data_IF_123333805392
#
_entry.id   IF_123333805392
#
_cell.length_a   1.000
_cell.length_b   1.000
_cell.length_c   1.000
_cell.angle_alpha   90.00
_cell.angle_beta   90.00
_cell.angle_gamma   90.00
#
_symmetry.space_group_name_H-M   'P 1'
#
loop_
_entity.id
_entity.type
_entity.pdbx_description
1 polymer ?
#
# COMPACT_ATOMS: atom_id res chain seq x y z
N UNK A 1 -2.07 -24.67 19.37
CA UNK A 1 -3.53 -23.68 18.72
C UNK A 1 -2.51 -22.54 18.85
N UNK A 2 -1.89 -21.67 18.13
CA UNK A 2 -1.60 -20.36 18.21
C UNK A 2 -2.51 -19.29 18.60
N UNK A 3 -2.37 -18.59 19.72
CA UNK A 3 -2.88 -17.85 19.52
C UNK A 3 -3.05 -16.53 18.46
N UNK A 4 -4.58 -16.41 18.02
CA UNK A 4 -4.84 -16.11 16.48
C UNK A 4 -4.53 -14.39 16.62
N UNK A 5 -3.04 -13.93 16.12
CA UNK A 5 -2.72 -12.83 15.71
C UNK A 5 -3.99 -11.97 14.69
N UNK A 6 -4.37 -10.54 14.83
CA UNK A 6 -5.41 -9.93 14.36
C UNK A 6 -4.51 -8.91 13.39
N UNK A 7 -5.61 -8.93 12.26
CA UNK A 7 -4.77 -8.00 11.21
C UNK A 7 -5.81 -6.75 10.92
N UNK A 8 -5.17 -5.73 11.02
CA UNK A 8 -6.38 -4.83 10.59
C UNK A 8 -6.17 -4.15 9.11
N UNK A 9 -7.39 -4.63 8.87
CA UNK A 9 -7.21 -4.22 6.91
C UNK A 9 -8.21 -3.43 6.73
N UNK A 10 -7.99 -2.95 5.06
CA UNK A 10 -8.92 -1.72 4.39
C UNK A 10 -9.82 -3.06 3.74
N UNK A 11 -11.38 -3.01 3.92
CA UNK A 11 -12.14 -3.61 3.09
C UNK A 11 -12.75 -2.12 1.97
N UNK A 12 -13.18 -2.88 1.13
CA UNK A 12 -14.61 -1.58 0.60
C UNK A 12 -15.86 -2.46 0.65
N UNK A 13 -16.75 -1.74 1.10
CA UNK A 13 -18.00 -1.49 0.30
C UNK A 13 -18.52 -0.54 -0.48
N UNK A 14 -18.92 -1.42 -1.80
CA UNK A 14 -19.71 -0.01 -2.59
C UNK A 14 -17.75 -0.06 -3.18
N UNK A 15 -17.54 1.41 -3.17
CA UNK A 15 -16.86 2.55 -3.80
C UNK A 15 -15.99 2.53 -2.81
N UNK A 16 -16.61 2.76 -1.38
CA UNK A 16 -15.70 3.11 0.02
C UNK A 16 -14.95 2.23 0.70
N UNK A 17 -13.72 3.09 0.72
CA UNK A 17 -12.63 2.36 1.62
C UNK A 17 -13.29 2.34 3.41
N UNK A 18 -12.85 1.12 4.17
CA UNK A 18 -13.01 1.07 5.91
C UNK A 18 -12.18 0.45 5.99
N UNK A 19 -11.76 0.81 7.60
CA UNK A 19 -11.30 -0.52 8.11
C UNK A 19 -11.54 -1.21 8.90
N UNK A 20 -11.09 -2.69 8.67
CA UNK A 20 -11.85 -3.76 8.97
C UNK A 20 -10.63 -4.64 10.53
N UNK A 21 -11.49 -5.11 11.14
CA UNK A 21 -10.80 -6.19 11.80
C UNK A 21 -11.03 -7.35 11.73
N UNK A 22 -9.97 -7.97 10.93
CA UNK A 22 -10.24 -9.33 10.15
C UNK A 22 -9.11 -9.89 11.34
N UNK A 23 -9.95 -11.86 11.83
CA UNK A 23 -9.30 -12.55 12.73
C UNK A 23 -9.54 -14.00 12.20
N UNK A 24 -9.68 -14.26 10.40
CA UNK A 24 -9.46 -15.60 10.16
C UNK A 24 -8.52 -14.88 8.41
N UNK A 25 -8.31 -16.13 7.70
CA UNK A 25 -7.22 -16.28 6.98
C UNK A 25 -8.58 -15.64 5.59
N UNK A 26 -9.51 -16.10 5.53
CA UNK A 26 -10.32 -15.67 4.28
C UNK A 26 -10.77 -13.95 4.25
N UNK A 27 -11.24 -13.59 5.57
CA UNK A 27 -11.17 -12.03 5.82
C UNK A 27 -10.14 -11.11 5.54
N UNK A 28 -8.99 -11.75 6.10
CA UNK A 28 -7.79 -11.09 5.02
C UNK A 28 -7.42 -11.17 3.56
N UNK A 29 -8.16 -11.81 3.37
CA UNK A 29 -7.81 -12.41 2.02
C UNK A 29 -9.07 -11.30 0.90
N UNK A 30 -9.66 -11.22 1.63
CA UNK A 30 -10.93 -10.37 1.25
C UNK A 30 -10.70 -9.06 0.95
N UNK A 31 -9.48 -8.77 2.23
CA UNK A 31 -9.23 -6.89 2.47
C UNK A 31 -8.02 -7.29 1.36
N UNK A 32 -7.28 -8.02 0.67
CA UNK A 32 -6.41 -7.99 -0.24
C UNK A 32 -6.30 -7.12 -1.39
N UNK A 33 -5.72 -5.88 -2.00
CA UNK A 33 -5.98 -5.34 -2.63
C UNK A 33 -5.39 -4.15 -2.54
N UNK A 34 -5.09 -2.70 -3.11
CA UNK A 34 -4.87 -1.61 -2.70
C UNK A 34 -6.02 -0.99 -3.04
N UNK A 35 -6.06 0.31 -2.18
CA UNK A 35 -7.68 0.87 -1.57
C UNK A 35 -6.84 2.91 -1.97
N UNK A 36 -7.05 3.38 -2.44
CA UNK A 36 -6.57 4.79 -3.30
C UNK A 36 -7.13 6.02 -2.42
N UNK A 37 -8.31 5.13 -1.53
CA UNK A 37 -8.62 6.38 -0.54
C UNK A 37 -8.54 6.40 0.72
N UNK A 38 -8.84 7.71 1.45
CA UNK A 38 -8.52 8.27 2.51
C UNK A 38 -9.81 7.24 3.55
N UNK A 39 -9.05 6.91 4.58
CA UNK A 39 -9.60 6.04 5.51
C UNK A 39 -9.48 5.72 7.15
N UNK A 40 -10.21 5.93 7.96
CA UNK A 40 -9.80 6.36 9.20
C UNK A 40 -9.20 4.38 9.80
N UNK A 41 -8.46 4.52 9.11
CA UNK A 41 -7.69 3.06 9.41
C UNK A 41 -7.12 2.82 11.36
N UNK A 42 -6.56 3.87 11.92
CA UNK A 42 -6.79 4.06 13.15
C UNK A 42 -7.49 3.80 14.32
N UNK A 43 -8.94 3.97 13.61
CA UNK A 43 -9.80 3.67 14.27
C UNK A 43 -10.08 2.51 14.71
N UNK A 44 -9.60 1.44 13.55
CA UNK A 44 -9.58 -0.07 13.47
C UNK A 44 -8.98 -0.24 14.73
N UNK A 45 -8.04 0.14 15.46
CA UNK A 45 -6.80 -0.06 16.29
C UNK A 45 -8.04 -0.01 17.60
N UNK A 46 -8.68 0.98 17.89
CA UNK A 46 -9.70 1.21 18.91
C UNK A 46 -10.82 0.23 18.71
N UNK A 47 -10.92 -0.50 17.95
CA UNK A 47 -12.11 -1.65 17.45
C UNK A 47 -11.36 -2.80 18.00
N UNK A 48 -10.35 -2.93 17.66
CA UNK A 48 -9.41 -4.64 18.26
C UNK A 48 -8.74 -3.78 19.35
N UNK A 49 -8.79 -3.15 20.40
CA UNK A 49 -8.60 -3.00 21.21
C UNK A 49 -9.70 -3.43 22.65
N UNK A 50 -11.22 -2.58 21.98
CA UNK A 50 -12.30 -3.14 22.69
C UNK A 50 -12.67 -4.31 22.56
N UNK A 51 -12.54 -5.19 21.63
CA UNK A 51 -12.83 -6.85 21.35
C UNK A 51 -11.60 -7.54 22.31
N UNK A 52 -10.32 -6.96 23.13
CA UNK A 52 -9.40 -6.98 23.99
C UNK A 52 -8.62 -7.74 23.18
N UNK A 53 -8.25 -7.79 21.62
CA UNK A 53 -7.46 -8.37 20.95
C UNK A 53 -5.62 -8.38 21.67
N UNK A 54 -4.59 -9.26 21.57
CA UNK A 54 -3.58 -9.40 22.82
C UNK A 54 -2.42 -9.37 21.31
N UNK A 55 -3.01 -9.65 20.41
CA UNK A 55 -1.78 -9.59 19.12
C UNK A 55 -2.22 -8.99 18.18
N UNK A 56 -1.96 -7.59 18.18
CA UNK A 56 -2.40 -7.02 16.31
C UNK A 56 -1.52 -6.81 15.68
N UNK A 57 -1.29 -7.31 14.22
CA UNK A 57 -0.37 -6.79 13.17
C UNK A 57 -1.42 -5.92 12.46
N UNK A 58 -1.04 -4.78 12.22
CA UNK A 58 -1.38 -3.49 11.07
C UNK A 58 -0.74 -3.79 9.95
N UNK A 59 -1.93 -3.41 8.70
CA UNK A 59 -1.23 -3.07 7.62
C UNK A 59 -1.26 -1.64 7.41
N UNK A 60 -0.88 -0.84 7.03
CA UNK A 60 -0.96 0.87 6.84
C UNK A 60 -0.33 1.45 5.58
N UNK A 61 -0.45 2.65 5.50
CA UNK A 61 0.33 3.55 4.82
C UNK A 61 1.41 3.81 5.68
N UNK A 62 2.36 4.52 4.95
CA UNK A 62 3.91 5.41 6.23
C UNK A 62 3.51 6.18 6.37
N UNK A 63 2.70 7.31 6.69
CA UNK A 63 2.01 8.29 7.25
C UNK A 63 0.99 7.37 8.40
N UNK A 64 0.59 6.26 8.14
CA UNK A 64 -0.15 5.71 9.78
C UNK A 64 0.98 5.19 10.13
N UNK A 65 2.02 4.47 9.54
CA UNK A 65 2.94 3.78 10.39
C UNK A 65 3.71 4.56 11.05
N UNK A 66 4.07 5.64 11.15
CA UNK A 66 4.26 6.72 11.16
C UNK A 66 3.69 7.36 12.91
N UNK A 67 2.34 7.70 12.54
CA UNK A 67 1.23 7.97 13.39
C UNK A 67 1.24 6.78 14.89
N UNK A 68 1.11 5.32 14.17
CA UNK A 68 1.07 4.19 15.20
C UNK A 68 2.26 4.21 16.25
N UNK A 69 3.87 4.68 15.50
CA UNK A 69 4.58 4.42 16.57
C UNK A 69 4.69 5.61 17.22
N UNK A 70 4.44 6.90 16.79
CA UNK A 70 4.26 8.36 17.72
C UNK A 70 3.43 7.86 18.99
N UNK A 71 2.35 7.20 18.64
CA UNK A 71 1.29 6.13 19.58
C UNK A 71 2.12 5.75 20.71
N UNK A 72 2.70 4.70 20.28
CA UNK A 72 3.47 3.77 21.33
C UNK A 72 4.57 4.27 22.14
N UNK A 73 4.65 5.79 22.10
CA UNK A 73 5.81 6.59 22.32
C UNK A 73 4.83 7.06 23.61
N UNK A 74 4.04 6.87 23.40
CA UNK A 74 2.59 8.25 23.92
C UNK A 74 2.62 7.03 25.26
N UNK A 75 2.23 7.14 26.37
CA UNK A 75 1.52 6.04 27.51
C UNK A 75 0.00 6.20 27.34
N UNK A 76 -0.43 7.46 26.94
CA UNK A 76 -1.82 7.70 26.58
C UNK A 76 -2.84 6.85 26.17
N UNK A 77 -1.86 5.79 25.03
CA UNK A 77 -2.45 5.40 23.82
C UNK A 77 -2.12 3.70 23.93
N UNK A 78 -1.43 3.31 25.35
CA UNK A 78 -0.73 2.18 25.65
C UNK A 78 -2.08 0.85 25.89
N UNK A 79 -3.72 1.06 26.03
CA UNK A 79 -4.02 0.61 25.86
C UNK A 79 -5.23 0.20 24.26
N UNK A 80 -4.36 1.11 23.30
CA UNK A 80 -5.03 1.40 21.58
C UNK A 80 -3.82 0.02 21.20
N UNK A 81 -2.84 0.46 20.93
CA UNK A 81 -1.45 0.19 20.64
C UNK A 81 -0.29 -0.97 20.97
N UNK A 82 -0.66 -0.68 22.55
CA UNK A 82 0.08 -1.95 23.34
C UNK A 82 0.38 -3.29 22.92
N UNK A 83 -0.97 -3.79 22.59
CA UNK A 83 -0.92 -4.99 21.67
C UNK A 83 -0.32 -5.65 20.10
N UNK A 84 -0.06 -3.95 19.79
CA UNK A 84 0.63 -4.48 18.17
C UNK A 84 2.15 -5.02 18.49
N UNK A 85 2.20 -5.90 17.72
CA UNK A 85 3.49 -6.95 17.47
C UNK A 85 3.87 -6.63 16.28
N UNK A 86 3.49 -6.31 15.21
CA UNK A 86 3.59 -6.00 13.61
C UNK A 86 3.12 -4.55 12.98
N UNK A 87 3.71 -3.98 12.55
CA UNK A 87 3.57 -3.25 11.43
C UNK A 87 4.27 -3.01 10.00
N UNK A 88 2.93 -3.70 8.86
CA UNK A 88 3.30 -3.72 7.62
C UNK A 88 3.26 -2.43 7.17
N UNK A 89 3.49 -1.77 6.30
CA UNK A 89 3.36 -0.65 5.30
C UNK A 89 3.74 -0.96 3.96
N UNK A 90 3.19 -0.16 2.91
CA UNK A 90 3.19 -0.06 1.68
C UNK A 90 3.90 0.76 1.23
N UNK A 91 4.83 0.82 0.34
CA UNK A 91 5.46 2.05 -0.45
C UNK A 91 4.26 2.79 -1.30
N UNK A 92 4.31 3.97 -0.82
CA UNK A 92 3.52 5.04 -0.75
C UNK A 92 3.53 6.22 -2.14
N UNK A 93 2.85 5.96 -3.26
CA UNK A 93 2.80 7.72 -3.69
C UNK A 93 1.95 8.63 -3.28
N UNK A 94 0.94 8.48 -3.09
CA UNK A 94 -0.16 8.96 -2.71
C UNK A 94 -1.80 8.93 -2.50
N UNK A 95 -2.37 9.03 -1.65
CA UNK A 95 -3.74 9.16 -1.91
C UNK A 95 -4.87 9.81 -2.19
N UNK A 96 -6.03 9.36 -2.64
CA UNK A 96 -7.00 10.73 -3.32
C UNK A 96 -8.28 10.49 -2.89
N UNK A 97 -8.73 11.63 -2.90
CA UNK A 97 -9.93 12.15 -2.30
C UNK A 97 -11.07 10.95 -2.95
N UNK A 98 -12.59 11.05 -2.00
CA UNK A 98 -13.38 10.11 -2.58
C UNK A 98 -14.47 10.12 -3.78
N UNK A 99 -13.74 11.53 -3.95
CA UNK A 99 -14.11 12.22 -5.67
C UNK A 99 -13.19 11.76 -6.78
N UNK A 100 -12.11 11.45 -6.71
CA UNK A 100 -11.38 10.63 -7.37
C UNK A 100 -11.81 9.37 -8.06
N UNK A 101 -12.46 8.59 -6.85
CA UNK A 101 -12.95 7.16 -6.94
C UNK A 101 -14.66 7.23 -7.94
N UNK A 102 -15.32 8.55 -7.06
CA UNK A 102 -16.47 8.86 -7.97
C UNK A 102 -16.30 9.21 -9.58
N UNK A 103 -15.27 9.78 -9.96
CA UNK A 103 -14.81 10.53 -11.64
C UNK A 103 -14.13 9.46 -12.32
N UNK A 104 -14.20 7.79 -11.36
CA UNK A 104 -13.32 6.68 -12.12
C UNK A 104 -14.52 6.42 -12.51
N UNK A 105 -15.79 6.39 -11.54
CA UNK A 105 -16.82 5.59 -11.72
C UNK A 105 -17.48 6.18 -13.07
N UNK A 106 -17.74 7.62 -12.50
CA UNK A 106 -18.97 8.29 -13.55
C UNK A 106 -18.16 8.85 -15.08
N UNK A 107 -17.51 9.65 -14.82
CA UNK A 107 -16.47 10.49 -16.12
C UNK A 107 -15.50 9.32 -16.86
N UNK A 108 -15.01 8.43 -16.47
CA UNK A 108 -14.26 7.36 -16.89
C UNK A 108 -14.44 6.31 -17.52
N UNK A 109 -15.64 5.86 -16.77
CA UNK A 109 -15.96 4.72 -16.69
C UNK A 109 -17.76 4.72 -17.41
N UNK A 110 -18.44 5.70 -17.47
CA UNK A 110 -19.66 6.02 -17.75
C UNK A 110 -20.58 5.44 -17.08
N UNK A 111 -20.37 4.99 -15.80
CA UNK A 111 -20.98 3.79 -15.07
C UNK A 111 -21.98 5.49 -13.70
N UNK A 112 -22.75 4.44 -13.53
CA UNK A 112 -23.81 5.35 -11.84
C UNK A 112 -23.44 4.66 -10.87
N UNK A 113 -22.88 5.76 -9.89
CA UNK A 113 -22.76 5.06 -8.51
C UNK A 113 -23.78 4.61 -7.93
N UNK A 114 -25.27 4.82 -7.83
CA UNK A 114 -26.44 3.90 -7.98
C UNK A 114 -26.25 2.56 -8.04
N UNK A 115 -25.50 2.04 -9.20
CA UNK A 115 -25.62 0.68 -9.33
C UNK A 115 -24.37 -0.11 -9.21
N UNK A 116 -23.39 0.82 -8.48
CA UNK A 116 -22.16 -0.41 -7.69
C UNK A 116 -22.07 -1.21 -6.95
N UNK A 117 -21.60 -2.01 -7.01
CA UNK A 117 -21.71 -3.42 -6.22
C UNK A 117 -20.56 -3.31 -5.52
N UNK A 118 -19.54 -3.22 -5.91
CA UNK A 118 -17.95 -3.20 -5.17
C UNK A 118 -17.08 -2.86 -6.41
N UNK A 119 -15.71 -2.08 -6.24
CA UNK A 119 -14.97 -1.95 -6.95
C UNK A 119 -13.48 -2.37 -6.59
N UNK A 120 -12.52 -2.86 -7.55
CA UNK A 120 -11.14 -3.14 -7.12
C UNK A 120 -10.13 -2.53 -7.83
N UNK A 121 -9.18 -1.58 -7.69
CA UNK A 121 -8.62 -0.37 -8.22
C UNK A 121 -7.02 -1.24 -9.24
N UNK A 122 -7.00 -2.64 -8.87
CA UNK A 122 -6.09 -3.35 -10.00
C UNK A 122 -6.25 -4.52 -9.46
N UNK A 123 -7.52 -4.99 -10.06
CA UNK A 123 -7.49 -6.23 -10.87
C UNK A 123 -6.64 -6.60 -11.55
N UNK A 124 -6.44 -8.11 -11.83
CA UNK A 124 -5.23 -9.02 -12.62
C UNK A 124 -6.37 -8.68 -14.11
N UNK A 125 -4.99 -8.09 -15.58
CA UNK A 125 -3.59 -8.80 -14.96
C UNK A 125 -2.87 -7.26 -14.42
N UNK A 126 -1.74 -7.80 -13.91
CA UNK A 126 -0.83 -6.59 -13.45
C UNK A 126 -0.63 -6.07 -14.76
N UNK A 127 -0.39 -4.61 -14.63
CA UNK A 127 0.05 -3.95 -13.41
C UNK A 127 -1.61 -3.54 -12.80
N UNK A 128 -2.72 -3.87 -13.55
CA UNK A 128 -4.04 -3.69 -12.71
C UNK A 128 -4.87 -2.95 -13.52
N UNK A 129 -5.74 -3.72 -13.47
CA UNK A 129 -7.60 -2.68 -14.09
C UNK A 129 -8.39 -2.29 -12.92
N UNK A 130 -9.17 -0.89 -13.27
CA UNK A 130 -9.75 -1.00 -12.22
C UNK A 130 -10.89 -1.39 -13.03
N UNK A 131 -11.58 -1.85 -11.81
CA UNK A 131 -12.62 -3.22 -12.10
C UNK A 131 -14.21 -2.77 -11.13
N UNK A 132 -15.16 -2.27 -12.14
CA UNK A 132 -16.23 -2.17 -11.40
C UNK A 132 -17.47 -3.36 -11.42
N UNK A 133 -18.03 -3.75 -10.21
CA UNK A 133 -18.82 -4.78 -10.58
C UNK A 133 -20.31 -3.97 -9.85
N UNK A 134 -21.02 -3.98 -11.02
CA UNK A 134 -22.41 -3.80 -11.22
C UNK A 134 -23.30 -4.50 -9.99
N UNK A 135 -24.92 -3.74 -9.44
CA UNK A 135 -25.95 -4.35 -8.84
C UNK A 135 -26.49 -5.66 -9.32
N UNK A 136 -26.59 -5.90 -10.39
CA UNK A 136 -26.57 -6.48 -11.91
C UNK A 136 -25.75 -7.99 -12.28
N UNK A 137 -24.56 -7.90 -11.14
CA UNK A 137 -23.47 -8.59 -11.62
C UNK A 137 -22.52 -8.61 -12.60
N UNK A 138 -22.82 -7.61 -13.52
CA UNK A 138 -22.24 -7.34 -14.84
C UNK A 138 -20.75 -6.75 -14.19
N UNK A 139 -19.59 -7.10 -14.55
CA UNK A 139 -18.00 -6.70 -14.55
C UNK A 139 -17.49 -5.38 -15.29
N UNK A 140 -17.35 -4.49 -15.22
CA UNK A 140 -16.70 -3.79 -16.08
C UNK A 140 -15.25 -3.10 -15.75
N UNK A 141 -14.52 -3.37 -16.80
CA UNK A 141 -12.99 -3.09 -16.65
C UNK A 141 -11.75 -2.31 -17.44
N UNK A 142 -10.75 -1.52 -17.34
CA UNK A 142 -10.59 -0.33 -17.96
C UNK A 142 -9.23 -0.37 -17.21
N UNK A 143 -7.81 -0.28 -18.05
CA UNK A 143 -6.82 -0.28 -17.90
C UNK A 143 -6.25 0.74 -16.38
N UNK A 144 -6.06 0.61 -15.49
CA UNK A 144 -5.86 1.56 -14.18
C UNK A 144 -4.02 2.06 -14.40
N UNK A 145 -3.24 1.41 -14.12
CA UNK A 145 -2.32 1.97 -14.19
C UNK A 145 -1.50 2.44 -15.62
N UNK A 146 -1.62 1.54 -16.57
CA UNK A 146 -1.45 2.01 -18.20
C UNK A 146 -2.52 2.79 -18.74
N UNK A 147 -3.67 2.77 -18.79
CA UNK A 147 -4.95 3.11 -19.23
C UNK A 147 -4.90 4.52 -18.89
N UNK A 148 -4.42 4.98 -17.81
CA UNK A 148 -4.69 6.79 -17.93
C UNK A 148 -5.43 6.95 -16.78
N UNK A 149 -6.00 5.78 -15.53
CA UNK A 149 -7.02 5.79 -14.22
C UNK A 149 -6.07 6.31 -13.06
N UNK A 150 -4.59 5.81 -13.01
CA UNK A 150 -3.74 6.43 -12.11
C UNK A 150 -3.88 7.60 -12.44
N UNK A 151 -3.46 8.18 -13.50
CA UNK A 151 -3.19 9.62 -13.87
C UNK A 151 -4.19 11.20 -13.70
N UNK A 152 -4.97 10.45 -14.02
CA UNK A 152 -6.38 10.97 -14.02
C UNK A 152 -6.86 11.28 -12.14
N UNK A 153 -6.49 10.78 -11.47
CA UNK A 153 -6.50 10.74 -9.71
C UNK A 153 -5.62 11.33 -9.62
N UNK A 154 -4.57 12.20 -10.22
CA UNK A 154 -3.71 12.81 -9.21
C UNK A 154 -4.35 14.66 -9.31
N UNK A 155 -5.22 14.99 -9.84
CA UNK A 155 -6.20 16.33 -9.79
C UNK A 155 -6.96 16.31 -8.29
N UNK A 156 -7.05 14.67 -7.51
CA UNK A 156 -7.72 14.91 -6.49
C UNK A 156 -6.66 14.07 -5.16
N UNK A 157 -5.95 14.66 -5.41
CA UNK A 157 -4.50 14.66 -4.42
C UNK A 157 -4.70 15.53 -3.00
N UNK A 158 -4.94 14.86 -1.69
CA UNK A 158 -5.12 15.91 -0.94
C UNK A 158 -3.55 16.47 -0.42
N UNK A 159 -4.22 17.51 0.25
CA UNK A 159 -3.38 18.59 0.22
C UNK A 159 -1.92 17.98 1.31
N UNK A 160 -2.24 17.26 2.17
CA UNK A 160 -1.45 16.08 2.98
C UNK A 160 -0.08 15.61 2.32
N UNK A 161 -0.35 15.12 1.23
CA UNK A 161 0.05 14.45 0.22
C UNK A 161 0.93 15.04 -0.92
N UNK A 162 0.63 16.43 -1.08
CA UNK A 162 1.37 17.06 -1.62
C UNK A 162 2.85 17.56 -0.76
N UNK A 163 2.86 17.80 -0.05
CA UNK A 163 4.18 18.56 1.03
C UNK A 163 4.03 17.03 2.19
N UNK A 164 3.94 15.73 1.55
CA UNK A 164 4.25 14.47 2.21
C UNK A 164 6.16 13.83 1.56
N UNK A 165 6.84 13.91 2.43
CA UNK A 165 8.27 13.41 1.60
C UNK A 165 8.31 11.61 2.47
N UNK A 166 7.27 11.22 3.16
CA UNK A 166 7.38 9.51 4.05
C UNK A 166 6.71 8.91 2.64
N UNK A 167 7.71 8.02 2.38
CA UNK A 167 7.20 7.49 0.52
C UNK A 167 7.25 5.62 1.20
N UNK A 168 8.68 5.17 2.24
CA UNK A 168 9.37 4.03 2.13
C UNK A 168 9.08 3.19 3.54
N UNK A 169 8.34 4.21 4.50
CA UNK A 169 7.45 3.63 5.69
C UNK A 169 8.79 3.36 6.54
N UNK A 170 9.56 4.69 7.01
CA UNK A 170 10.79 3.78 7.74
C UNK A 170 10.89 3.66 9.07
N UNK A 171 9.87 4.07 9.40
CA UNK A 171 9.47 3.26 10.89
C UNK A 171 8.73 1.87 11.32
N UNK A 172 8.54 1.00 10.27
CA UNK A 172 7.60 -0.16 9.68
C UNK A 172 8.49 -1.02 9.93
N UNK A 173 7.86 -2.54 10.47
CA UNK A 173 8.58 -3.46 10.59
C UNK A 173 8.89 -4.39 9.07
N UNK A 174 7.94 -4.23 8.71
CA UNK A 174 8.28 -4.80 7.04
C UNK A 174 7.41 -3.79 5.68
N UNK A 175 8.10 -3.49 4.91
CA UNK A 175 7.78 -2.62 3.74
C UNK A 175 7.57 -3.30 2.30
N UNK A 176 6.53 -3.25 1.89
CA UNK A 176 6.42 -3.91 0.75
C UNK A 176 5.82 -2.78 -0.46
N UNK A 177 6.09 -3.57 -1.63
CA UNK A 177 6.28 -2.50 -2.76
C UNK A 177 6.28 -3.10 -4.09
N UNK A 178 5.87 -2.34 -4.90
CA UNK A 178 5.69 -2.61 -6.59
C UNK A 178 7.36 -2.78 -6.79
N UNK A 179 7.77 -3.36 -7.75
CA UNK A 179 8.94 -3.24 -8.27
C UNK A 179 9.36 -2.20 -8.86
N UNK A 180 8.05 -1.52 -9.48
CA UNK A 180 8.64 -0.23 -10.75
C UNK A 180 10.08 0.49 -10.95
N UNK A 181 11.02 0.67 -9.63
CA UNK A 181 11.91 1.14 -9.95
C UNK A 181 12.84 0.43 -9.77
N UNK A 182 12.94 -0.96 -9.70
CA UNK A 182 13.57 -2.04 -10.06
C UNK A 182 14.32 -2.41 -11.15
N UNK A 183 15.62 -2.11 -11.72
CA UNK A 183 16.39 -2.57 -12.70
C UNK A 183 15.95 -3.57 -13.47
N UNK A 184 16.03 -4.39 -12.96
CA UNK A 184 15.50 -5.85 -14.12
C UNK A 184 14.07 -5.86 -13.93
N UNK A 185 13.72 -5.63 -12.68
CA UNK A 185 11.83 -6.37 -12.75
C UNK A 185 11.09 -5.25 -13.02
N UNK A 186 11.55 -4.29 -13.23
CA UNK A 186 10.48 -3.35 -13.29
C UNK A 186 9.33 -3.60 -14.70
N UNK A 187 8.47 -3.19 -14.26
CA UNK A 187 7.01 -3.71 -15.68
C UNK A 187 7.43 -2.68 -16.56
N UNK A 188 8.05 -1.53 -16.54
CA UNK A 188 8.56 -0.89 -17.92
C UNK A 188 9.15 -1.84 -18.87
N UNK A 189 10.08 -2.67 -18.18
CA UNK A 189 11.36 -3.19 -19.03
C UNK A 189 10.83 -4.99 -19.18
N UNK A 190 9.98 -5.49 -18.86
CA UNK A 190 9.55 -6.63 -18.94
C UNK A 190 9.34 -6.71 -20.19
N UNK A 191 8.51 -5.95 -20.77
CA UNK A 191 8.31 -6.54 -22.38
C UNK A 191 9.14 -5.92 -23.29
N UNK A 192 10.46 -5.47 -22.98
CA UNK A 192 11.92 -5.42 -23.55
C UNK A 192 12.33 -6.37 -24.07
N UNK A 193 12.48 -7.31 -22.86
CA UNK A 193 13.28 -8.61 -22.30
C UNK A 193 13.12 -9.44 -23.98
N UNK A 194 14.63 -9.95 -24.15
CA UNK A 194 14.82 -10.68 -25.53
C UNK A 194 14.44 -12.35 -24.49
N UNK A 195 14.02 -13.85 -25.17
CA UNK A 195 14.14 -14.78 -25.08
C UNK A 195 15.03 -15.65 -24.17
N UNK A 196 16.48 -15.43 -24.55
CA UNK A 196 17.49 -15.32 -24.18
C UNK A 196 18.12 -15.07 -22.65
N UNK A 197 17.47 -13.44 -22.36
CA UNK A 197 17.32 -12.46 -21.33
C UNK A 197 16.56 -13.08 -20.42
N UNK A 198 15.24 -13.07 -20.70
CA UNK A 198 14.32 -14.05 -19.56
C UNK A 198 14.93 -15.61 -19.24
N UNK A 199 15.37 -16.51 -20.23
CA UNK A 199 15.98 -17.69 -19.89
C UNK A 199 17.13 -17.45 -18.70
N UNK A 200 17.53 -16.59 -18.67
CA UNK A 200 18.82 -16.20 -17.42
C UNK A 200 18.38 -15.65 -16.06
N UNK A 201 17.28 -15.30 -16.15
CA UNK A 201 16.54 -15.09 -14.34
C UNK A 201 15.16 -14.85 -14.41
N UNK A 202 14.79 -16.42 -13.68
CA UNK A 202 13.56 -17.13 -13.62
C UNK A 202 12.86 -16.18 -13.00
N UNK A 203 13.35 -14.90 -12.53
CA UNK A 203 12.55 -13.94 -11.86
C UNK A 203 11.34 -12.77 -12.83
N UNK A 204 12.01 -12.72 -13.87
CA UNK A 204 11.86 -11.99 -14.95
C UNK A 204 10.02 -12.52 -15.79
N UNK A 205 9.95 -13.90 -15.56
CA UNK A 205 8.34 -14.21 -16.12
C UNK A 205 7.67 -14.25 -14.81
N UNK A 206 7.94 -14.33 -13.99
CA UNK A 206 7.49 -13.97 -12.55
C UNK A 206 6.90 -12.73 -12.22
N UNK A 207 7.61 -11.80 -12.62
CA UNK A 207 7.42 -10.02 -12.55
C UNK A 207 6.57 -9.69 -13.46
N UNK A 208 6.43 -10.64 -14.64
CA UNK A 208 5.24 -9.91 -15.40
C UNK A 208 3.88 -10.34 -15.06
N UNK A 209 3.53 -11.64 -14.18
CA UNK A 209 2.43 -12.04 -13.01
C UNK A 209 2.35 -10.77 -12.02
N UNK A 210 3.50 -9.74 -11.59
CA UNK A 210 3.74 -9.12 -10.21
C UNK A 210 4.25 -9.75 -9.46
N UNK A 211 5.39 -8.80 -8.83
CA UNK A 211 6.47 -9.10 -7.85
C UNK A 211 6.67 -8.29 -6.74
N UNK A 212 6.63 -8.74 -5.52
CA UNK A 212 6.55 -7.40 -4.50
C UNK A 212 7.94 -7.30 -3.74
N UNK A 213 8.75 -5.95 -4.08
CA UNK A 213 9.75 -5.88 -3.11
C UNK A 213 9.14 -5.71 -1.54
N UNK A 214 10.53 -6.62 -0.79
CA UNK A 214 9.78 -6.80 0.79
C UNK A 214 11.21 -6.24 1.13
N UNK A 215 11.08 -5.39 1.96
CA UNK A 215 12.14 -4.83 2.64
C UNK A 215 11.91 -5.03 4.60
N UNK A 216 13.04 -5.20 4.89
CA UNK A 216 12.50 -5.57 6.24
C UNK A 216 13.24 -4.78 7.20
N UNK A 217 13.42 -4.22 8.11
CA UNK A 217 13.54 -2.79 9.10
C UNK A 217 13.86 -3.70 10.80
N UNK A 218 13.05 -4.17 10.88
CA UNK A 218 13.25 -4.66 12.16
C UNK A 218 13.33 -5.91 12.48
N UNK A 219 13.92 -6.26 13.88
CA UNK A 219 14.35 -8.33 14.37
C UNK A 219 12.74 -8.50 13.94
N UNK A 220 12.09 -7.87 14.75
CA UNK A 220 10.77 -8.55 14.55
C UNK A 220 9.78 -8.68 13.14
N UNK A 221 10.12 -7.83 12.20
CA UNK A 221 9.89 -7.96 10.53
C UNK A 221 10.82 -9.28 10.36
N UNK A 222 11.70 -9.35 10.80
CA UNK A 222 12.79 -10.24 10.26
C UNK A 222 12.15 -11.85 10.60
N UNK A 223 12.02 -11.94 11.55
CA UNK A 223 11.09 -13.15 12.57
C UNK A 223 9.77 -13.57 11.87
N UNK A 224 9.03 -12.35 11.34
CA UNK A 224 7.82 -12.86 10.57
C UNK A 224 8.17 -13.26 9.33
N UNK A 225 9.01 -12.71 8.59
CA UNK A 225 8.84 -12.68 7.12
C UNK A 225 10.19 -14.83 7.46
N UNK A 226 10.92 -14.47 8.20
CA UNK A 226 11.78 -16.05 7.91
C UNK A 226 10.49 -16.98 8.55
N UNK A 227 9.53 -16.87 9.22
CA UNK A 227 8.93 -18.21 9.51
C UNK A 227 7.87 -18.17 8.37
N UNK A 228 7.27 -17.13 7.47
CA UNK A 228 6.60 -17.07 6.61
C UNK A 228 7.22 -17.75 5.50
N UNK A 229 8.54 -17.58 5.45
CA UNK A 229 9.63 -18.48 4.43
C UNK A 229 9.59 -19.82 4.77
N UNK A 230 9.94 -20.21 6.02
CA UNK A 230 9.96 -21.25 6.49
C UNK A 230 8.33 -22.52 6.13
N UNK A 231 8.02 -21.67 6.60
CA UNK A 231 6.29 -22.15 6.73
C UNK A 231 5.82 -22.66 4.62
N UNK A 232 6.59 -22.23 3.94
CA UNK A 232 6.29 -22.00 2.05
C UNK A 232 5.32 -21.38 1.46
N UNK A 233 4.85 -19.98 2.45
CA UNK A 233 3.80 -19.23 2.52
C UNK A 233 4.32 -17.94 1.76
N UNK A 234 5.40 -17.79 1.26
CA UNK A 234 6.55 -16.82 0.02
C UNK A 234 7.35 -17.53 0.20
N UNK A 235 7.96 -17.38 -1.44
CA UNK A 235 9.26 -17.50 -1.65
C UNK A 235 9.89 -16.43 -2.02
N UNK A 236 10.80 -16.14 -1.62
CA UNK A 236 11.88 -14.99 -1.17
C UNK A 236 12.91 -14.90 -2.39
N UNK A 237 13.55 -13.99 -2.93
CA UNK A 237 14.74 -13.59 -3.92
C UNK A 237 15.41 -12.61 -3.35
N UNK A 238 16.68 -13.10 -3.02
CA UNK A 238 17.10 -12.21 -1.65
C UNK A 238 17.98 -10.91 -2.84
N UNK A 239 17.92 -9.99 -2.67
CA UNK A 239 19.01 -9.07 -3.75
C UNK A 239 20.00 -8.46 -3.09
N UNK A 240 21.32 -8.25 -3.96
CA UNK A 240 22.38 -7.89 -3.83
C UNK A 240 22.25 -6.39 -2.58
N UNK A 241 23.08 -6.25 -1.82
CA UNK A 241 22.73 -4.87 -1.07
C UNK A 241 22.93 -3.32 -1.97
N UNK A 242 23.98 -3.39 -2.49
CA UNK A 242 24.06 -2.66 -3.74
C UNK A 242 22.58 -2.00 -4.34
N UNK A 243 21.75 -3.36 -4.95
CA UNK A 243 20.53 -3.63 -5.55
C UNK A 243 19.38 -3.01 -4.90
N UNK A 244 19.40 -3.52 -3.71
CA UNK A 244 18.46 -2.88 -2.82
C UNK A 244 18.40 -1.40 -2.13
N UNK A 245 19.82 -1.05 -2.47
CA UNK A 245 19.78 0.37 -1.99
C UNK A 245 19.57 1.16 -3.23
N UNK A 246 20.01 0.62 -4.52
CA UNK A 246 19.47 1.60 -5.53
C UNK A 246 18.09 1.19 -6.28
N UNK A 247 17.43 0.22 -5.69
CA UNK A 247 15.94 0.38 -5.52
C UNK A 247 15.30 1.56 -4.67
N UNK A 248 15.63 1.35 -3.18
CA UNK A 248 15.46 2.22 -2.29
C UNK A 248 15.19 3.90 -2.20
N UNK A 249 16.83 3.81 -3.09
CA UNK A 249 17.00 5.65 -3.49
C UNK A 249 16.56 6.09 -4.64
N UNK A 250 15.95 5.33 -5.45
CA UNK A 250 15.20 5.55 -6.78
C UNK A 250 14.01 5.73 -6.47
N UNK A 251 12.94 4.70 -5.66
CA UNK A 251 12.04 4.94 -4.69
C UNK A 251 11.86 6.24 -4.46
N UNK A 252 12.86 6.57 -3.12
CA UNK A 252 12.96 7.77 -2.69
C UNK A 252 12.96 9.18 -3.34
N UNK A 253 14.17 9.60 -3.83
CA UNK A 253 14.95 10.40 -4.98
C UNK A 253 13.75 10.89 -5.73
N UNK A 254 13.04 9.70 -6.72
CA UNK A 254 12.49 10.04 -7.56
C UNK A 254 11.43 9.90 -7.27
N UNK A 255 10.62 10.25 -6.57
CA UNK A 255 8.91 9.97 -6.08
C UNK A 255 8.99 11.17 -5.37
N UNK A 256 8.61 11.62 -4.10
CA UNK A 256 7.48 12.80 -3.30
C UNK A 256 9.27 13.61 -2.44
N UNK A 257 10.18 13.80 -3.00
CA UNK A 257 11.88 14.40 -3.01
C UNK A 257 11.04 15.49 -3.75
N UNK A 258 11.47 15.07 -5.14
CA UNK A 258 11.36 15.81 -6.48
C UNK A 258 9.81 16.61 -6.82
N UNK A 259 8.70 16.61 -6.17
CA UNK A 259 7.29 16.64 -6.41
C UNK A 259 7.38 17.74 -5.23
N UNK A 260 7.36 16.95 -4.23
CA UNK A 260 7.06 17.91 -3.13
C UNK A 260 7.77 18.45 -2.66
N UNK A 261 9.11 18.55 -2.39
CA UNK A 261 10.33 19.28 -2.08
C UNK A 261 9.72 21.01 -2.51
N UNK A 262 9.59 21.35 -3.47
CA UNK A 262 9.02 23.01 -3.83
C UNK A 262 7.88 23.10 -2.93
N UNK A 263 7.36 22.43 -2.90
CA UNK A 263 5.60 23.07 -2.35
C UNK A 263 6.29 23.03 -0.45
N UNK A 264 6.83 22.36 -0.31
CA UNK A 264 7.65 22.57 1.23
C UNK A 264 8.24 23.57 1.18
N UNK A 265 8.92 23.76 0.68
CA UNK A 265 9.93 25.28 0.66
C UNK A 265 8.79 26.37 0.63
N UNK A 266 7.78 26.39 -0.49
CA UNK A 266 6.65 27.49 -0.18
C UNK A 266 6.15 27.97 1.05
N UNK A 267 5.88 26.64 1.57
CA UNK A 267 4.82 26.85 2.71
C UNK A 267 5.90 27.14 3.94
N UNK A 268 7.31 26.89 4.16
CA UNK A 268 8.21 27.22 4.73
C UNK A 268 8.32 28.59 5.12
N UNK A 269 8.70 29.20 3.52
CA UNK A 269 8.81 31.03 3.70
C UNK A 269 7.31 31.64 3.46
N UNK A 270 6.43 31.26 3.46
CA UNK A 270 4.79 31.79 4.04
C UNK A 270 4.60 31.14 5.13
N UNK A 271 5.31 30.55 6.49
CA UNK A 271 4.89 30.13 7.79
C UNK A 271 3.75 29.78 7.96
N UNK A 272 3.43 28.98 6.62
CA UNK A 272 2.50 27.59 6.88
C UNK A 272 3.21 26.54 7.48
N UNK A 273 2.03 25.65 8.37
CA UNK A 273 2.57 24.40 8.82
C UNK A 273 2.76 23.32 7.79
N UNK A 274 4.11 22.75 8.18
CA UNK A 274 4.84 21.85 7.09
C UNK A 274 4.83 20.58 8.48
N UNK A 275 5.24 19.05 7.78
CA UNK A 275 5.25 18.02 8.58
C UNK A 275 6.55 17.75 9.24
N UNK A 276 6.43 17.42 10.49
CA UNK A 276 7.90 17.59 10.96
C UNK A 276 8.01 15.80 10.99
N UNK A 277 9.31 15.46 10.02
CA UNK A 277 10.15 14.17 10.37
C UNK A 277 11.31 14.19 11.27
N UNK A 278 10.54 13.38 11.90
CA UNK A 278 11.92 13.47 13.26
C UNK A 278 13.07 11.73 12.68
#
# INVERSE_FOLDING_TARGET
KTDTGFKIVTDFSQYEAKAVVATTRDEIIACAGSKYQPHPQLLGLREAAKAGLKRIAITCTPCNALSVRKMMLDPDFEDIVGNIVLVISNICGAHWSRHGTEDLITEWMGLKLEDVAGIKYRARPFPGQFSVTLKNGEVHEKGFVRGGGLGRLAKFTPEECRYCLEKVASVADIVLGDTWHHHVLSPDLLDKYTEEEIAKDERIPLAKEGMTAVVVRSEIGQKFVDAARADGAIKLYDEPEDTARQFLCAVHDLGKPICNGPVINTRVVRGQPVREYV
#
